data_IF_018082903910
#
_entry.id   IF_018082903910
#
_cell.length_a   1.000
_cell.length_b   1.000
_cell.length_c   1.000
_cell.angle_alpha   90.00
_cell.angle_beta   90.00
_cell.angle_gamma   90.00
#
_symmetry.space_group_name_H-M   'P 1'
#
loop_
_entity.id
_entity.type
_entity.pdbx_description
1 polymer ?
#
# COMPACT_ATOMS: atom_id res chain seq x y z
N UNK A 1 -32.03 14.70 -4.70
CA UNK A 1 -31.20 14.35 -3.12
C UNK A 1 -30.18 13.82 -4.03
N UNK A 2 -30.37 12.41 -4.83
CA UNK A 2 -29.38 11.82 -5.41
C UNK A 2 -27.62 12.47 -6.01
N UNK A 3 -28.26 13.39 -6.33
CA UNK A 3 -26.91 14.41 -6.77
C UNK A 3 -25.59 14.16 -6.03
N UNK A 4 -26.79 15.10 -5.08
CA UNK A 4 -25.82 16.05 -3.70
C UNK A 4 -25.37 14.29 -2.90
N UNK A 5 -25.78 13.48 -3.25
CA UNK A 5 -25.03 11.91 -2.23
C UNK A 5 -24.16 11.71 -3.70
N UNK A 6 -24.32 11.76 -4.64
CA UNK A 6 -22.98 11.35 -5.43
C UNK A 6 -21.63 11.98 -5.25
N UNK A 7 -21.97 13.33 -5.68
CA UNK A 7 -20.73 14.42 -5.42
C UNK A 7 -19.79 14.43 -4.00
N UNK A 8 -21.08 14.48 -3.17
CA UNK A 8 -20.56 13.63 -1.53
C UNK A 8 -19.77 12.69 -1.89
N UNK A 9 -19.78 11.62 -2.41
CA UNK A 9 -19.31 10.44 -2.32
C UNK A 9 -17.81 10.39 -3.22
N UNK A 10 -18.00 11.11 -4.39
CA UNK A 10 -16.90 11.43 -5.69
C UNK A 10 -15.72 12.29 -4.59
N UNK A 11 -16.35 13.13 -3.88
CA UNK A 11 -15.64 13.76 -2.62
C UNK A 11 -14.93 13.25 -1.92
N UNK A 12 -15.13 12.39 -1.16
CA UNK A 12 -14.68 11.15 -0.35
C UNK A 12 -13.85 10.14 -0.88
N UNK A 13 -13.75 9.73 -1.99
CA UNK A 13 -12.92 9.20 -3.30
C UNK A 13 -11.46 9.83 -2.93
N UNK A 14 -12.00 11.15 -3.79
CA UNK A 14 -10.80 12.18 -3.86
C UNK A 14 -9.81 11.90 -2.66
N UNK A 15 -10.59 12.29 -1.63
CA UNK A 15 -10.09 12.74 -0.08
C UNK A 15 -8.97 11.51 -0.07
N UNK A 16 -9.82 10.20 -0.09
CA UNK A 16 -8.86 8.94 0.01
C UNK A 16 -7.56 8.77 -0.57
N UNK A 17 -8.13 9.34 -2.37
CA UNK A 17 -7.14 9.35 -3.32
C UNK A 17 -5.76 10.31 -2.83
N UNK A 18 -5.95 11.37 -2.02
CA UNK A 18 -5.41 12.66 -1.60
C UNK A 18 -4.40 12.07 -0.41
N UNK A 19 -4.64 11.44 0.06
CA UNK A 19 -4.29 10.56 1.47
C UNK A 19 -3.47 9.35 0.91
N UNK A 20 -3.37 8.45 -0.47
CA UNK A 20 -2.60 7.85 -0.90
C UNK A 20 -1.59 8.61 -1.11
N UNK A 21 -2.03 9.98 -2.48
CA UNK A 21 -0.93 10.40 -3.15
C UNK A 21 -0.04 11.13 -1.79
N UNK A 22 -0.15 11.83 -0.67
CA UNK A 22 0.85 12.10 0.22
C UNK A 22 1.59 10.65 0.71
N UNK A 23 1.16 10.16 0.77
CA UNK A 23 1.65 8.81 1.54
C UNK A 23 2.58 7.93 0.31
N UNK A 24 2.56 8.33 -0.41
CA UNK A 24 3.80 7.79 -1.80
C UNK A 24 4.55 8.99 -1.91
N UNK A 25 4.10 10.14 -1.95
CA UNK A 25 5.07 11.67 -2.18
C UNK A 25 6.11 11.62 -1.22
N UNK A 26 5.94 11.23 -0.15
CA UNK A 26 6.56 11.97 0.97
C UNK A 26 7.28 11.01 1.61
N UNK A 27 8.40 11.35 1.48
CA UNK A 27 9.77 10.12 2.74
C UNK A 27 9.40 10.33 3.66
N UNK A 28 8.90 11.66 4.23
CA UNK A 28 8.99 12.15 5.50
C UNK A 28 8.16 13.10 6.14
N UNK A 29 6.81 13.04 6.71
CA UNK A 29 5.66 14.16 6.86
C UNK A 29 5.62 14.32 8.41
N UNK A 30 6.45 13.84 8.78
CA UNK A 30 7.01 14.40 10.28
C UNK A 30 8.10 15.74 10.12
N UNK A 31 8.19 16.75 9.87
CA UNK A 31 8.87 17.96 9.65
C UNK A 31 10.18 17.97 9.13
N UNK A 32 9.94 18.32 8.11
CA UNK A 32 11.47 18.74 7.66
C UNK A 32 12.43 20.23 9.07
N UNK A 33 13.23 19.66 9.65
CA UNK A 33 13.78 19.81 11.12
C UNK A 33 14.71 21.15 9.87
N UNK A 34 14.18 21.95 9.45
CA UNK A 34 15.66 23.39 9.09
C UNK A 34 16.56 23.20 10.06
N UNK A 35 17.41 23.10 9.75
CA UNK A 35 18.97 22.53 10.22
C UNK A 35 19.62 24.29 11.42
N UNK A 36 18.91 25.06 10.68
CA UNK A 36 19.28 26.68 11.54
C UNK A 36 18.34 27.01 12.96
N UNK A 37 17.68 26.13 13.22
CA UNK A 37 16.90 26.23 14.44
C UNK A 37 17.66 25.82 15.71
N UNK A 38 19.10 25.35 15.70
CA UNK A 38 19.39 24.57 16.18
C UNK A 38 20.31 25.28 17.54
N UNK A 39 19.77 26.78 18.29
CA UNK A 39 20.17 27.67 19.51
C UNK A 39 19.03 27.27 20.39
N UNK A 40 19.18 26.71 21.30
CA UNK A 40 18.29 26.55 22.40
C UNK A 40 16.92 25.95 22.88
N UNK A 41 16.53 24.86 21.86
CA UNK A 41 15.57 24.08 22.54
C UNK A 41 15.82 22.86 22.63
N UNK A 42 16.49 22.13 23.59
CA UNK A 42 16.42 21.02 24.20
C UNK A 42 15.27 19.90 24.13
N UNK A 43 14.57 19.65 23.24
CA UNK A 43 13.23 18.54 22.80
C UNK A 43 13.63 17.28 22.46
N UNK A 44 13.36 16.40 23.45
CA UNK A 44 13.55 14.73 22.98
C UNK A 44 13.39 14.64 21.34
N UNK A 45 14.76 14.24 20.51
CA UNK A 45 14.56 13.26 19.51
C UNK A 45 13.71 12.22 19.91
N UNK A 46 12.09 12.05 19.41
CA UNK A 46 11.74 11.26 19.25
C UNK A 46 12.24 10.29 18.20
N UNK A 47 11.95 8.83 18.69
CA UNK A 47 12.55 8.03 17.50
C UNK A 47 12.09 8.13 16.25
N UNK A 48 10.79 8.55 15.98
CA UNK A 48 10.24 8.42 15.29
C UNK A 48 10.75 9.78 13.78
N UNK A 49 11.11 11.14 14.20
CA UNK A 49 11.82 11.98 13.87
C UNK A 49 12.89 11.25 12.86
N UNK A 50 13.68 10.22 13.32
CA UNK A 50 14.82 9.27 13.29
C UNK A 50 14.60 8.15 12.17
N UNK A 51 13.41 8.16 11.89
CA UNK A 51 13.19 6.64 11.08
C UNK A 51 12.94 7.52 9.87
N UNK A 52 13.72 6.68 8.76
CA UNK A 52 13.93 6.48 7.38
C UNK A 52 12.66 5.75 7.08
N UNK A 53 12.45 4.91 7.33
CA UNK A 53 11.23 4.29 6.65
C UNK A 53 10.04 4.48 7.00
N UNK A 54 9.83 5.25 7.06
CA UNK A 54 8.37 6.44 7.52
C UNK A 54 7.31 6.25 6.07
N UNK A 55 8.27 5.90 5.02
CA UNK A 55 7.20 5.47 3.39
C UNK A 55 6.20 4.57 3.59
N UNK A 56 6.78 3.30 4.83
CA UNK A 56 6.21 1.76 4.79
C UNK A 56 5.01 2.44 5.61
N UNK A 57 5.26 3.36 6.78
CA UNK A 57 4.20 3.36 7.55
C UNK A 57 3.36 4.20 7.11
N UNK A 58 3.67 5.25 6.39
CA UNK A 58 2.25 6.16 5.52
C UNK A 58 1.55 5.08 4.47
N UNK A 59 2.03 4.10 3.88
CA UNK A 59 1.51 3.58 2.47
C UNK A 59 0.91 2.64 3.61
N UNK A 60 1.50 1.74 4.22
CA UNK A 60 0.36 0.96 5.16
C UNK A 60 -1.04 2.02 5.92
N UNK A 61 -0.49 3.11 6.24
CA UNK A 61 -1.85 3.83 7.05
C UNK A 61 -2.53 4.10 6.02
N UNK A 62 -2.30 4.39 5.14
CA UNK A 62 -3.27 4.61 3.78
C UNK A 62 -4.02 3.55 3.26
N UNK A 63 -3.18 2.38 2.90
CA UNK A 63 -3.73 0.65 3.07
C UNK A 63 -4.99 0.35 3.82
N UNK A 64 -4.42 0.83 5.40
CA UNK A 64 -5.42 0.51 6.05
C UNK A 64 -6.88 1.33 6.09
N UNK A 65 -6.62 2.64 5.65
CA UNK A 65 -7.78 3.11 5.54
C UNK A 65 -8.67 2.25 4.21
N UNK A 66 -7.85 2.28 3.52
CA UNK A 66 -8.87 1.48 2.16
C UNK A 66 -9.27 0.26 2.23
N UNK A 67 -8.68 -0.98 3.03
CA UNK A 67 -9.28 -1.62 2.71
C UNK A 67 -10.53 -2.35 4.02
N UNK A 68 -10.94 -0.83 4.84
CA UNK A 68 -11.94 -0.62 6.09
C UNK A 68 -13.30 -0.86 5.27
N UNK A 69 -13.35 -0.27 3.75
CA UNK A 69 -14.67 -0.36 2.98
C UNK A 69 -14.78 -1.56 2.33
N UNK A 70 -16.10 -1.73 2.34
CA UNK A 70 -16.97 -2.49 1.46
C UNK A 70 -16.71 -1.85 -0.82
N UNK A 71 -16.02 -2.18 -0.81
CA UNK A 71 -15.49 -1.12 -2.61
C UNK A 71 -17.13 -1.52 -3.42
N UNK A 72 -17.44 -2.55 -3.27
CA UNK A 72 -18.78 -3.65 -4.02
C UNK A 72 -19.84 -2.24 -4.00
N UNK A 73 -20.20 -2.31 -2.23
CA UNK A 73 -21.61 -1.94 -1.87
C UNK A 73 -20.84 -0.23 -1.86
N UNK A 74 -20.03 -0.19 -1.68
CA UNK A 74 -19.53 1.54 -1.84
C UNK A 74 -20.58 2.39 -2.92
N UNK A 75 -19.86 1.65 -4.14
CA UNK A 75 -19.81 1.95 -5.74
C UNK A 75 -21.65 1.72 -6.09
N UNK A 76 -22.62 1.40 -5.42
CA UNK A 76 -23.41 0.54 -5.55
C UNK A 76 -24.62 1.90 -4.57
N UNK A 77 -23.98 1.94 -4.00
CA UNK A 77 -24.69 2.72 -2.77
C UNK A 77 -24.19 4.56 -2.78
N UNK A 78 -23.29 4.80 -3.98
CA UNK A 78 -22.91 5.90 -3.95
C UNK A 78 -22.43 6.40 -2.61
N UNK A 79 -22.09 6.29 -2.06
CA UNK A 79 -21.90 6.22 -0.12
C UNK A 79 -20.51 5.28 0.14
N UNK A 80 -19.24 5.67 0.80
CA UNK A 80 -18.52 4.38 1.67
C UNK A 80 -18.63 3.42 2.78
N UNK A 81 -19.05 2.88 2.06
CA UNK A 81 -19.54 1.54 3.37
C UNK A 81 -18.62 1.24 3.93
N UNK A 82 -18.63 0.70 5.30
CA UNK A 82 -17.90 -0.18 6.29
C UNK A 82 -17.96 -1.59 5.74
N UNK A 83 -16.84 -1.82 5.94
CA UNK A 83 -16.74 -3.71 5.81
C UNK A 83 -16.59 -4.13 6.96
N UNK A 84 -18.01 -5.08 7.16
CA UNK A 84 -18.62 -5.89 8.04
C UNK A 84 -17.60 -7.07 8.16
N UNK A 85 -16.30 -7.13 8.18
CA UNK A 85 -15.66 -8.55 7.84
C UNK A 85 -14.93 -8.05 9.64
N UNK A 86 -14.77 -9.09 10.75
CA UNK A 86 -14.27 -8.83 12.08
C UNK A 86 -12.72 -8.80 11.93
N UNK A 87 -12.37 -9.89 11.05
CA UNK A 87 -10.59 -10.08 11.08
C UNK A 87 -10.22 -9.01 10.04
N UNK A 88 -9.10 -8.06 10.59
CA UNK A 88 -8.34 -7.42 9.34
C UNK A 88 -7.65 -8.06 8.20
N UNK A 89 -7.54 -9.39 8.02
CA UNK A 89 -7.08 -10.16 7.29
C UNK A 89 -7.79 -10.28 6.18
N UNK A 90 -9.57 -10.78 6.07
CA UNK A 90 -10.43 -10.63 5.88
C UNK A 90 -11.30 -9.43 5.13
N UNK A 91 -10.70 -8.31 5.72
CA UNK A 91 -10.54 -7.19 4.90
C UNK A 91 -9.80 -6.48 3.73
N UNK A 92 -8.62 -7.05 4.21
CA UNK A 92 -7.92 -7.31 2.84
C UNK A 92 -7.98 -7.73 1.63
N UNK A 93 -8.30 -8.81 1.81
CA UNK A 93 -8.40 -10.07 1.15
C UNK A 93 -9.88 -9.64 0.00
N UNK A 94 -10.78 -9.15 1.06
CA UNK A 94 -11.84 -8.61 0.19
C UNK A 94 -11.41 -7.30 -0.74
N UNK A 95 -10.93 -6.45 -0.36
CA UNK A 95 -10.41 -5.82 -1.28
C UNK A 95 -9.79 -5.62 -2.29
N UNK A 96 -8.57 -7.21 -2.34
CA UNK A 96 -7.85 -7.47 -3.20
C UNK A 96 -8.56 -8.50 -4.16
N UNK A 97 -9.63 -8.86 -3.89
CA UNK A 97 -10.56 -9.71 -4.50
C UNK A 97 -11.53 -8.80 -4.93
N UNK A 98 -11.66 -7.91 -5.22
CA UNK A 98 -12.49 -5.97 -5.43
C UNK A 98 -11.48 -5.96 -6.94
N UNK A 99 -10.60 -5.66 -6.43
CA UNK A 99 -9.41 -5.03 -7.37
C UNK A 99 -9.23 -5.84 -8.44
N UNK A 100 -8.72 -7.58 -8.18
CA UNK A 100 -8.27 -8.06 -9.32
C UNK A 100 -9.33 -8.97 -10.14
N UNK A 101 -11.26 -8.32 -9.63
CA UNK A 101 -11.92 -8.74 -10.52
C UNK A 101 -11.83 -7.97 -11.33
N UNK A 102 -11.62 -6.58 -11.58
CA UNK A 102 -11.67 -5.56 -12.63
C UNK A 102 -10.43 -5.53 -13.39
N UNK A 103 -9.08 -6.00 -13.00
CA UNK A 103 -8.18 -5.65 -13.83
C UNK A 103 -7.95 -6.49 -15.30
N UNK A 104 -7.40 -5.94 -15.74
CA UNK A 104 -7.15 -6.43 -17.56
C UNK A 104 -5.44 -6.76 -17.10
N UNK A 105 -4.56 -7.20 -18.21
CA UNK A 105 -3.84 -7.54 -18.28
C UNK A 105 -2.48 -6.53 -18.31
N UNK A 106 -3.13 -5.32 -18.82
CA UNK A 106 -2.37 -4.29 -19.50
C UNK A 106 -2.21 -3.57 -17.45
N UNK A 107 -2.85 -3.76 -16.81
CA UNK A 107 -3.22 -3.33 -15.08
C UNK A 107 -2.17 -4.40 -14.31
N UNK A 108 -2.05 -5.12 -14.84
CA UNK A 108 -1.22 -6.34 -14.39
C UNK A 108 0.41 -5.88 -14.31
N UNK A 109 0.57 -5.80 -15.87
CA UNK A 109 2.02 -5.45 -16.19
C UNK A 109 2.18 -4.26 -15.42
N UNK A 110 1.54 -3.23 -15.58
CA UNK A 110 1.48 -1.92 -15.01
C UNK A 110 2.11 -2.09 -13.47
N UNK A 111 1.30 -3.15 -12.42
CA UNK A 111 1.14 -3.29 -11.10
C UNK A 111 2.54 -4.21 -11.24
N UNK A 112 2.76 -5.01 -11.94
CA UNK A 112 4.21 -5.90 -11.62
C UNK A 112 5.62 -4.24 -11.37
N UNK A 113 5.85 -3.07 -12.52
CA UNK A 113 6.74 -2.19 -12.59
C UNK A 113 6.43 -1.37 -11.61
N UNK A 114 5.05 -1.51 -10.79
CA UNK A 114 5.21 -0.49 -9.49
C UNK A 114 5.44 -1.07 -8.69
N UNK A 115 5.34 -2.77 -8.01
CA UNK A 115 6.30 -3.01 -7.54
C UNK A 115 8.01 -3.11 -7.49
N UNK A 116 8.25 -3.40 -8.76
CA UNK A 116 9.84 -3.25 -9.04
C UNK A 116 10.59 -1.69 -8.54
N UNK A 117 10.07 -0.66 -8.68
CA UNK A 117 10.12 0.42 -8.46
C UNK A 117 11.47 0.69 -9.26
N UNK A 118 12.58 1.15 -8.22
CA UNK A 118 13.82 1.59 -8.44
C UNK A 118 14.82 0.34 -8.28
N UNK A 119 14.33 -0.66 -8.09
CA UNK A 119 15.04 -1.85 -8.03
C UNK A 119 15.18 -2.84 -9.21
N UNK A 120 15.94 -3.17 -9.11
CA UNK A 120 16.12 -4.75 -10.25
C UNK A 120 15.83 -5.54 -9.16
N UNK A 121 15.54 -6.72 -10.26
CA UNK A 121 14.37 -8.11 -10.04
C UNK A 121 15.71 -8.64 -8.98
N UNK A 122 17.15 -8.86 -9.06
CA UNK A 122 18.17 -8.91 -8.41
C UNK A 122 18.36 -8.76 -7.09
N UNK A 123 18.03 -7.44 -6.82
CA UNK A 123 18.31 -6.20 -5.53
C UNK A 123 17.12 -7.09 -4.96
N UNK A 124 15.59 -6.95 -5.71
CA UNK A 124 14.78 -6.88 -4.63
C UNK A 124 15.27 -8.93 -3.93
N UNK A 125 15.53 -9.89 -4.72
CA UNK A 125 16.09 -11.29 -4.54
C UNK A 125 17.17 -11.36 -3.54
N UNK A 126 17.67 -10.56 -3.34
CA UNK A 126 19.09 -10.78 -2.91
C UNK A 126 18.67 -9.91 -1.21
N UNK A 127 17.61 -8.46 -1.58
CA UNK A 127 17.15 -8.25 -0.06
C UNK A 127 16.13 -9.07 0.77
N UNK A 128 14.98 -9.77 -0.04
CA UNK A 128 14.30 -10.79 0.76
C UNK A 128 14.59 -11.68 1.00
N UNK A 129 16.05 -12.41 0.54
CA UNK A 129 16.61 -13.80 0.62
C UNK A 129 17.57 -13.43 2.36
N UNK A 130 17.81 -12.49 2.74
CA UNK A 130 18.66 -11.97 4.31
C UNK A 130 17.25 -12.09 5.30
N UNK A 131 16.02 -11.82 5.46
CA UNK A 131 15.22 -12.13 5.87
C UNK A 131 15.11 -13.18 6.46
N UNK A 132 15.30 -12.86 8.13
CA UNK A 132 15.10 -13.94 9.01
C UNK A 132 13.95 -14.16 10.27
N UNK A 133 14.00 -15.18 10.62
CA UNK A 133 12.60 -15.51 11.32
C UNK A 133 12.59 -14.72 12.84
N UNK A 134 11.76 -14.23 13.22
CA UNK A 134 11.61 -13.84 14.63
C UNK A 134 9.88 -14.29 14.98
N UNK A 135 10.09 -13.45 16.59
CA UNK A 135 8.64 -14.19 17.27
C UNK A 135 7.08 -14.43 16.53
N UNK A 136 6.95 -13.67 15.52
CA UNK A 136 5.62 -13.86 14.82
C UNK A 136 6.11 -14.30 13.22
N UNK A 137 7.34 -14.25 12.96
CA UNK A 137 7.34 -14.84 11.29
C UNK A 137 8.45 -15.78 11.54
N UNK A 138 7.68 -17.42 11.48
CA UNK A 138 8.74 -18.33 11.46
C UNK A 138 9.35 -19.29 9.67
N UNK A 139 10.41 -19.63 9.59
CA UNK A 139 11.21 -20.08 8.19
C UNK A 139 10.03 -20.34 7.21
N UNK A 140 8.99 -20.96 7.37
CA UNK A 140 8.14 -21.49 6.42
C UNK A 140 6.91 -20.38 5.64
N UNK A 141 6.65 -19.04 6.57
CA UNK A 141 6.34 -17.90 6.29
C UNK A 141 7.00 -17.12 5.54
N UNK A 142 8.35 -17.22 5.86
CA UNK A 142 9.55 -16.46 4.83
C UNK A 142 9.44 -17.42 3.78
N UNK A 143 9.70 -18.77 3.65
CA UNK A 143 9.68 -19.19 2.33
C UNK A 143 8.20 -19.31 1.20
N UNK A 144 7.23 -19.15 1.71
CA UNK A 144 6.21 -18.86 1.10
C UNK A 144 6.09 -17.52 0.59
N UNK A 145 6.37 -16.67 1.39
CA UNK A 145 6.58 -15.35 0.91
C UNK A 145 7.81 -14.67 0.09
N UNK A 146 9.11 -15.61 0.14
CA UNK A 146 9.69 -15.67 -1.20
C UNK A 146 9.54 -16.46 -1.87
N UNK A 147 9.40 -17.53 -2.41
CA UNK A 147 8.82 -18.27 -3.42
C UNK A 147 7.65 -17.16 -3.67
N UNK A 148 6.45 -16.46 -3.33
CA UNK A 148 5.11 -15.82 -4.14
C UNK A 148 5.85 -14.68 -4.57
N UNK A 149 7.21 -13.82 -4.41
CA UNK A 149 7.32 -12.45 -4.76
C UNK A 149 8.39 -13.13 -5.91
N UNK A 150 9.14 -14.25 -6.18
CA UNK A 150 9.70 -14.92 -6.97
C UNK A 150 8.88 -15.34 -8.15
N UNK A 151 7.72 -15.81 -8.12
CA UNK A 151 6.71 -16.46 -9.03
C UNK A 151 6.02 -14.84 -9.55
N UNK A 152 6.04 -13.59 -8.56
CA UNK A 152 5.72 -12.73 -8.66
C UNK A 152 6.55 -12.06 -9.80
N UNK A 153 7.75 -11.84 -9.90
CA UNK A 153 8.54 -10.84 -10.62
C UNK A 153 9.05 -11.94 -11.54
N UNK A 154 9.01 -12.86 -11.79
CA UNK A 154 10.37 -13.98 -12.36
C UNK A 154 9.72 -14.32 -14.15
N UNK A 155 8.02 -14.39 -14.12
CA UNK A 155 7.84 -14.69 -15.35
C UNK A 155 6.87 -13.87 -15.96
N UNK A 156 7.02 -13.57 -17.12
CA UNK A 156 6.06 -12.87 -17.50
C UNK A 156 4.67 -13.99 -17.91
N UNK A 157 4.36 -14.55 -16.67
CA UNK A 157 3.20 -15.77 -17.71
C UNK A 157 2.57 -16.02 -16.30
N UNK A 158 2.60 -15.30 -15.47
CA UNK A 158 1.79 -15.05 -14.10
C UNK A 158 0.11 -14.94 -14.68
N UNK A 159 -0.80 -15.90 -14.35
CA UNK A 159 -2.23 -15.47 -15.15
C UNK A 159 -2.75 -14.65 -13.51
N UNK A 160 -3.31 -13.76 -13.97
CA UNK A 160 -4.34 -12.31 -12.82
C UNK A 160 -4.93 -13.38 -11.67
N UNK A 161 -5.41 -14.56 -12.07
CA UNK A 161 -6.02 -15.26 -11.08
C UNK A 161 -5.12 -15.90 -9.75
N UNK A 162 -3.50 -16.35 -10.09
CA UNK A 162 -2.58 -16.94 -9.43
C UNK A 162 -2.06 -15.72 -8.78
N UNK A 163 -1.83 -14.80 -9.17
CA UNK A 163 -1.16 -13.57 -9.07
C UNK A 163 -2.26 -13.58 -8.02
N UNK A 164 -3.19 -12.90 -7.96
CA UNK A 164 -4.34 -12.56 -6.76
C UNK A 164 -4.41 -13.48 -5.79
N UNK A 165 -4.30 -14.40 -5.81
CA UNK A 165 -3.95 -15.57 -4.50
C UNK A 165 -3.03 -15.57 -3.97
N UNK A 166 -1.59 -15.29 -4.73
CA UNK A 166 0.03 -15.43 -3.75
C UNK A 166 -0.06 -13.69 -3.18
N UNK A 167 -0.49 -12.88 -3.61
CA UNK A 167 -1.05 -11.30 -3.31
C UNK A 167 -1.11 -11.38 -2.11
N UNK A 168 -2.55 -11.93 -2.18
CA UNK A 168 -3.39 -11.64 -0.81
C UNK A 168 -3.18 -12.52 0.32
N UNK A 169 -2.66 -13.88 0.23
CA UNK A 169 -2.23 -14.95 1.19
C UNK A 169 -1.04 -15.05 1.26
N UNK A 170 0.16 -14.83 0.83
CA UNK A 170 1.20 -14.98 0.80
C UNK A 170 1.89 -13.61 1.07
N UNK A 171 1.73 -12.73 0.43
CA UNK A 171 2.57 -11.47 0.38
C UNK A 171 2.29 -10.29 1.02
N UNK A 172 0.76 -10.02 1.37
CA UNK A 172 0.52 -9.10 2.07
C UNK A 172 0.22 -9.36 3.32
N UNK A 173 -0.06 -11.02 3.68
CA UNK A 173 -0.48 -11.27 5.12
C UNK A 173 1.27 -11.26 5.87
N UNK A 174 2.38 -11.61 5.19
CA UNK A 174 3.69 -11.24 5.17
C UNK A 174 3.42 -10.12 5.81
N UNK A 175 3.63 -9.09 4.84
CA UNK A 175 3.77 -7.30 4.96
C UNK A 175 3.13 -6.85 6.54
N UNK A 176 1.54 -7.32 6.58
CA UNK A 176 0.65 -7.07 7.61
C UNK A 176 1.42 -8.40 9.07
N UNK A 177 2.45 -9.29 9.07
CA UNK A 177 3.31 -9.49 9.99
C UNK A 177 4.45 -8.50 10.38
N UNK A 178 4.69 -8.36 9.27
CA UNK A 178 6.16 -7.32 9.44
C UNK A 178 5.04 -6.18 10.51
N UNK A 179 4.62 -5.34 9.54
CA UNK A 179 3.79 -4.18 10.26
C UNK A 179 3.35 -4.26 11.98
N UNK A 180 2.70 -5.69 12.07
CA UNK A 180 2.72 -6.23 13.67
C UNK A 180 3.84 -6.11 14.28
N UNK A 181 4.89 -6.86 13.94
CA UNK A 181 6.11 -6.57 14.28
C UNK A 181 7.05 -5.32 14.66
N UNK A 182 6.56 -4.08 13.62
CA UNK A 182 7.30 -2.85 13.82
C UNK A 182 6.62 -1.90 14.95
N UNK A 183 5.25 -2.23 14.89
CA UNK A 183 4.31 -1.41 16.07
C UNK A 183 3.97 -1.99 17.28
N UNK A 184 4.14 -3.64 17.35
CA UNK A 184 3.80 -4.14 18.67
C UNK A 184 4.68 -5.64 19.09
N UNK A 185 5.83 -5.63 18.28
CA UNK A 185 6.90 -6.66 18.28
C UNK A 185 8.01 -6.01 19.21
N UNK A 186 9.07 -6.59 19.20
CA UNK A 186 10.23 -6.36 20.09
C UNK A 186 11.64 -5.66 18.57
N UNK A 187 10.92 -5.11 18.10
CA UNK A 187 12.44 -4.39 16.80
C UNK A 187 12.74 -2.99 17.12
N UNK A 188 13.54 -2.50 17.56
CA UNK A 188 14.13 -1.75 18.45
C UNK A 188 14.47 -0.36 17.63
N UNK A 189 14.40 0.59 17.64
CA UNK A 189 14.87 1.72 16.71
C UNK A 189 16.33 1.60 15.77
N UNK A 190 17.07 0.95 16.55
CA UNK A 190 18.76 0.46 16.17
C UNK A 190 18.17 -0.69 14.72
N UNK A 191 17.19 -1.61 14.91
CA UNK A 191 16.90 -2.73 13.81
C UNK A 191 16.40 -1.98 12.55
N UNK A 192 15.80 -0.91 13.07
CA UNK A 192 15.12 -0.08 11.88
C UNK A 192 16.12 1.24 11.42
N UNK A 193 17.16 0.88 11.71
CA UNK A 193 18.20 1.34 10.74
C UNK A 193 19.20 0.98 9.99
N UNK A 194 19.03 -0.55 10.46
CA UNK A 194 19.70 -1.46 9.15
C UNK A 194 19.85 -1.30 8.20
N UNK A 195 20.51 -1.02 7.07
CA UNK A 195 20.41 -0.68 5.68
C UNK A 195 19.12 -2.03 4.80
N UNK A 196 19.41 -3.34 5.28
CA UNK A 196 19.02 -4.25 4.83
C UNK A 196 17.49 -4.58 5.45
N UNK A 197 17.80 -4.16 6.54
CA UNK A 197 15.84 -3.63 6.95
C UNK A 197 15.12 -2.58 6.16
N UNK A 198 15.48 -1.44 5.74
CA UNK A 198 15.39 -0.45 5.18
C UNK A 198 14.95 -0.52 4.10
N UNK A 199 15.82 -1.43 2.94
CA UNK A 199 15.79 -2.02 1.88
C UNK A 199 14.29 -2.67 1.78
N UNK A 200 14.06 -3.95 2.64
CA UNK A 200 13.13 -4.77 3.15
C UNK A 200 11.88 -3.41 3.14
N UNK A 201 11.74 -2.59 3.92
CA UNK A 201 10.40 -1.55 3.90
C UNK A 201 10.00 -0.87 2.50
N UNK A 202 11.24 -0.14 2.05
CA UNK A 202 10.81 0.36 0.82
C UNK A 202 10.29 -0.89 -0.26
N UNK A 203 11.15 -2.02 -0.26
CA UNK A 203 10.04 -2.96 -1.08
C UNK A 203 8.71 -3.11 -0.59
N UNK A 204 8.37 -3.23 0.34
CA UNK A 204 6.87 -3.45 1.07
C UNK A 204 5.75 -2.30 0.66
N UNK A 205 6.80 -0.94 0.85
CA UNK A 205 5.96 0.16 0.52
C UNK A 205 5.70 0.07 -0.82
N UNK A 206 6.72 0.02 -1.71
CA UNK A 206 6.48 0.03 -3.34
C UNK A 206 4.71 -1.38 -3.63
N UNK A 207 5.41 -2.50 -2.88
CA UNK A 207 3.80 -3.57 -3.03
C UNK A 207 2.90 -2.63 -2.57
N UNK A 208 2.28 -1.86 -1.27
CA UNK A 208 1.45 -1.40 -1.21
C UNK A 208 0.82 -0.36 -1.75
N UNK A 209 1.91 0.81 -2.33
CA UNK A 209 1.64 1.47 -3.26
C UNK A 209 0.77 1.08 -4.58
N UNK A 210 1.18 -0.05 -4.80
CA UNK A 210 1.06 -0.63 -6.18
C UNK A 210 -0.47 -1.31 -6.14
N UNK A 211 -0.65 -1.51 -4.67
CA UNK A 211 -2.36 -2.62 -4.53
C UNK A 211 -2.77 -0.95 -4.10
N UNK A 212 -2.72 0.00 -3.56
CA UNK A 212 -3.53 1.24 -4.00
C UNK A 212 -3.97 2.23 -5.09
N UNK A 213 -2.47 2.19 -5.39
CA UNK A 213 -2.66 2.64 -7.08
C UNK A 213 -3.64 2.13 -8.42
N UNK A 214 -3.72 0.50 -7.59
CA UNK A 214 -4.48 -0.28 -8.75
C UNK A 214 -6.22 -0.15 -8.60
N UNK A 215 -6.25 -0.13 -7.14
CA UNK A 215 -7.87 0.52 -6.65
C UNK A 215 -8.24 1.77 -7.02
N UNK A 216 -7.31 2.73 -6.71
CA UNK A 216 -7.18 3.94 -7.48
C UNK A 216 -8.08 4.28 -8.94
N UNK A 217 -6.93 3.54 -9.67
CA UNK A 217 -7.53 3.01 -11.39
C UNK A 217 -8.50 2.11 -11.27
N UNK A 218 -8.95 0.92 -10.53
CA UNK A 218 -10.37 0.33 -10.77
C UNK A 218 -11.44 1.23 -10.47
N UNK A 219 -11.26 2.28 -9.11
CA UNK A 219 -12.83 3.19 -8.85
C UNK A 219 -13.15 4.43 -9.98
N UNK A 220 -12.04 4.87 -10.22
CA UNK A 220 -11.68 5.61 -11.80
C UNK A 220 -12.70 5.17 -12.62
N UNK A 221 -12.18 4.08 -13.12
CA UNK A 221 -12.67 3.22 -13.99
C UNK A 221 -14.06 3.01 -13.88
N UNK A 222 -14.52 2.68 -12.20
CA UNK A 222 -16.15 2.61 -12.48
C UNK A 222 -16.60 3.87 -12.82
N UNK A 223 -16.02 5.03 -11.71
CA UNK A 223 -16.77 6.42 -11.10
C UNK A 223 -17.59 6.68 -13.12
N UNK A 224 -15.84 6.79 -13.78
CA UNK A 224 -16.29 6.92 -15.60
C UNK A 224 -17.74 6.32 -15.74
N UNK A 225 -17.59 4.81 -15.24
CA UNK A 225 -18.87 4.25 -16.44
C UNK A 225 -20.47 4.39 -15.70
N UNK A 226 -19.91 4.73 -14.31
CA UNK A 226 -21.74 5.33 -13.70
C UNK A 226 -21.60 7.43 -14.14
N UNK A 227 -20.82 7.26 -14.84
CA UNK A 227 -20.92 9.06 -15.17
C UNK A 227 -20.95 9.86 -14.04
N UNK A 228 -19.88 9.70 -12.89
CA UNK A 228 -19.31 10.11 -11.89
C UNK A 228 -18.06 11.11 -12.28
N UNK A 229 -18.62 12.80 -12.02
CA UNK A 229 -17.63 13.72 -11.86
C UNK A 229 -16.21 13.55 -10.53
N UNK A 230 -15.08 13.24 -11.29
CA UNK A 230 -14.19 12.75 -9.58
C UNK A 230 -12.57 13.62 -10.51
N UNK A 231 -11.79 13.85 -9.30
CA UNK A 231 -10.83 14.80 -9.38
C UNK A 231 -9.22 13.70 -9.02
N UNK A 232 -8.89 12.27 -9.41
CA UNK A 232 -7.46 12.27 -8.72
C UNK A 232 -5.57 13.30 -9.38
N UNK A 233 -5.70 12.89 -8.24
CA UNK A 233 -3.88 13.47 -8.13
C UNK A 233 -3.01 12.65 -9.20
N UNK A 234 -3.36 12.65 -10.29
CA UNK A 234 -1.68 11.99 -10.61
C UNK A 234 -1.15 13.11 -11.87
N UNK A 235 -1.17 14.45 -12.05
CA UNK A 235 -0.78 15.42 -12.10
C UNK A 235 -1.85 16.23 -12.62
N UNK A 236 -1.80 17.39 -12.46
CA UNK A 236 -3.27 18.28 -12.85
C UNK A 236 -3.37 18.76 -14.56
N UNK A 237 -3.76 17.69 -15.31
CA UNK A 237 -4.45 17.79 -16.46
C UNK A 237 -5.94 17.34 -16.23
N UNK A 238 -6.91 18.30 -16.56
CA UNK A 238 -8.09 18.06 -16.26
C UNK A 238 -8.61 17.29 -17.45
N UNK A 239 -9.53 15.89 -17.26
CA UNK A 239 -10.21 15.65 -18.58
C UNK A 239 -11.54 15.83 -17.87
N UNK A 240 -12.56 16.96 -18.01
CA UNK A 240 -13.57 17.06 -18.36
C UNK A 240 -14.04 17.59 -20.04
N UNK A 241 -14.53 17.02 -20.96
CA UNK A 241 -15.71 17.45 -21.60
C UNK A 241 -16.79 16.90 -21.34
#
# INVERSE_FOLDING_TARGET
MEKRNQRKFAKEIEDLHRLHYIAKTYDHLIGEYKKETYKDNIWKRDSWTLFEPTKFVYAYFAFNSFYNFDWGKSLENKKLTLSNKNKERNKYQDMIDYIFSRVNEEDKDSFLEMIKGDYDINDIYNTINKIKPDNRINDKIIDDFKESIKNLLGTNKVKIGQLKNKLKNDIIHFIYMVRNNIFHGTKNTIDMYEESQRKRLNIYSNIIIAINELLFKVLAKELIKANVRFYFMENYELVTH
#
